data_IF_270906125728
#
_entry.id   IF_270906125728
#
_cell.length_a   1.000
_cell.length_b   1.000
_cell.length_c   1.000
_cell.angle_alpha   90.00
_cell.angle_beta   90.00
_cell.angle_gamma   90.00
#
_symmetry.space_group_name_H-M   'P 1'
#
loop_
_entity.id
_entity.type
_entity.pdbx_description
1 polymer ?
#
# COMPACT_ATOMS: atom_id res chain seq x y z
N UNK A 1 -10.73 15.97 -3.86
CA UNK A 1 -10.48 14.58 -3.46
C UNK A 1 -11.23 13.68 -3.03
N UNK A 2 -12.96 14.40 -2.39
CA UNK A 2 -13.30 13.24 -1.82
C UNK A 2 -14.24 12.08 -2.99
N UNK A 3 -14.08 12.29 -4.01
CA UNK A 3 -14.54 11.12 -4.97
C UNK A 3 -13.93 10.17 -5.54
N UNK A 4 -12.48 10.16 -5.10
CA UNK A 4 -11.14 9.13 -5.26
C UNK A 4 -11.11 8.74 -3.72
N UNK A 5 -11.49 9.23 -2.71
CA UNK A 5 -11.60 8.31 -1.02
C UNK A 5 -13.07 7.35 -1.43
N UNK A 6 -13.78 8.01 -1.70
CA UNK A 6 -15.24 7.38 -1.65
C UNK A 6 -15.15 6.42 -3.12
N UNK A 7 -14.20 6.52 -4.45
CA UNK A 7 -14.33 5.05 -5.12
C UNK A 7 -13.28 3.82 -4.26
N UNK A 8 -12.23 4.43 -3.76
CA UNK A 8 -11.47 3.51 -2.93
C UNK A 8 -12.28 2.44 -2.08
N UNK A 9 -13.20 3.40 -1.00
CA UNK A 9 -13.55 2.68 -0.13
C UNK A 9 -14.38 1.65 -0.47
N UNK A 10 -15.18 2.30 -1.46
CA UNK A 10 -16.23 1.25 -2.26
C UNK A 10 -15.51 -0.22 -2.70
N UNK A 11 -14.04 -0.14 -3.79
CA UNK A 11 -13.36 -1.30 -3.91
C UNK A 11 -13.17 -1.88 -3.10
N UNK A 12 -12.70 -1.11 -1.68
CA UNK A 12 -12.24 -2.23 -0.36
C UNK A 12 -13.30 -2.63 0.12
N UNK A 13 -14.60 -2.25 0.63
CA UNK A 13 -16.04 -3.42 0.15
C UNK A 13 -16.16 -4.51 -0.31
N UNK A 14 -15.84 -4.08 -1.67
CA UNK A 14 -15.77 -5.28 -2.68
C UNK A 14 -14.77 -6.26 -2.32
N UNK A 15 -13.76 -6.10 -2.15
CA UNK A 15 -12.90 -6.93 -2.03
C UNK A 15 -13.22 -7.76 -0.46
N UNK A 16 -13.70 -6.92 0.80
CA UNK A 16 -14.26 -7.34 1.91
C UNK A 16 -14.74 -8.84 1.58
N UNK A 17 -15.69 -8.40 0.84
CA UNK A 17 -16.95 -10.00 -0.03
C UNK A 17 -16.46 -10.64 -0.55
N UNK A 18 -15.40 -10.60 -1.46
CA UNK A 18 -14.41 -11.70 -1.93
C UNK A 18 -14.21 -12.99 -1.26
N UNK A 19 -12.99 -12.43 -0.01
CA UNK A 19 -12.74 -13.43 0.56
C UNK A 19 -12.54 -13.83 2.50
N UNK A 20 -13.96 -12.97 2.58
CA UNK A 20 -14.56 -12.93 3.82
C UNK A 20 -13.24 -13.06 4.87
N UNK A 21 -12.79 -11.64 3.98
CA UNK A 21 -11.63 -11.24 5.41
C UNK A 21 -11.67 -11.09 6.74
N UNK A 22 -10.92 -11.57 7.83
CA UNK A 22 -10.97 -11.97 9.32
C UNK A 22 -10.99 -10.24 9.92
N UNK A 23 -11.34 -9.57 10.82
CA UNK A 23 -11.17 -8.35 10.80
C UNK A 23 -9.75 -8.12 11.59
N UNK A 24 -9.16 -9.35 12.34
CA UNK A 24 -7.90 -9.77 12.28
C UNK A 24 -6.83 -8.89 11.58
N UNK A 25 -6.80 -9.76 10.16
CA UNK A 25 -6.23 -9.80 9.13
C UNK A 25 -6.71 -8.46 8.60
N UNK A 26 -7.57 -7.51 8.65
CA UNK A 26 -7.80 -5.96 8.52
C UNK A 26 -7.05 -5.44 9.64
N UNK A 27 -6.86 -5.42 10.70
CA UNK A 27 -6.28 -4.96 11.71
C UNK A 27 -4.86 -4.85 11.26
N UNK A 28 -3.96 -5.88 10.70
CA UNK A 28 -2.76 -6.17 10.97
C UNK A 28 -2.39 -5.57 9.50
N UNK A 29 -2.96 -5.76 8.12
CA UNK A 29 -2.73 -4.94 7.08
C UNK A 29 -2.91 -3.54 7.43
N UNK A 30 -3.72 -2.63 8.51
CA UNK A 30 -4.12 -1.39 8.50
C UNK A 30 -2.39 -1.04 9.35
N UNK A 31 -2.33 -1.79 9.90
CA UNK A 31 -1.09 -1.06 11.33
C UNK A 31 0.26 -1.18 10.45
N UNK A 32 0.92 -2.62 9.03
CA UNK A 32 1.94 -2.42 8.56
C UNK A 32 1.70 -1.85 7.49
N UNK A 33 2.15 -1.01 6.73
CA UNK A 33 2.53 -0.66 6.11
C UNK A 33 3.18 -1.23 4.58
N UNK A 34 3.77 -2.39 5.15
CA UNK A 34 5.17 -2.99 4.36
C UNK A 34 4.19 -4.63 4.11
N UNK A 35 4.17 -4.84 3.24
CA UNK A 35 3.77 -6.71 2.58
C UNK A 35 4.36 -6.78 1.93
N UNK A 36 5.49 -7.72 2.02
CA UNK A 36 6.04 -8.88 1.06
C UNK A 36 5.31 -10.00 1.08
N UNK A 37 5.89 -10.88 -0.47
CA UNK A 37 5.20 -11.63 -0.30
C UNK A 37 6.06 -13.04 -0.73
N UNK A 38 6.34 -14.25 -0.04
CA UNK A 38 7.70 -15.50 -0.63
C UNK A 38 6.41 -16.54 -0.89
N UNK A 39 6.78 -16.82 -2.35
CA UNK A 39 6.13 -18.01 -2.99
C UNK A 39 6.68 -19.58 -2.19
N UNK A 40 5.80 -20.08 -1.65
CA UNK A 40 5.65 -21.53 -1.38
C UNK A 40 6.10 -22.60 -1.97
N UNK A 41 6.01 -24.32 -2.06
CA UNK A 41 6.14 -24.95 -3.42
C UNK A 41 5.09 -25.19 -3.23
N UNK A 42 4.18 -25.27 -2.18
CA UNK A 42 2.85 -26.14 -1.91
C UNK A 42 1.81 -25.44 -2.49
N UNK A 43 2.14 -24.25 -3.67
CA UNK A 43 0.74 -23.25 -4.04
C UNK A 43 0.29 -22.36 -2.48
N UNK A 44 1.06 -22.26 -2.13
CA UNK A 44 0.93 -21.10 -1.28
C UNK A 44 1.95 -19.85 -1.12
N UNK A 45 0.93 -18.85 -0.06
CA UNK A 45 2.23 -17.37 0.19
C UNK A 45 2.54 -17.00 1.27
N UNK A 46 3.51 -17.24 1.74
CA UNK A 46 4.18 -16.55 2.80
C UNK A 46 4.36 -15.15 2.86
N UNK A 47 3.13 -14.76 3.83
CA UNK A 47 2.94 -12.66 3.36
C UNK A 47 3.39 -12.42 4.65
N UNK A 48 4.59 -11.79 4.55
CA UNK A 48 5.50 -10.51 5.60
C UNK A 48 4.80 -9.54 5.48
N UNK A 49 4.56 -8.93 6.81
CA UNK A 49 3.54 -7.77 6.88
C UNK A 49 4.76 -7.35 8.31
N UNK A 50 5.08 -5.68 8.17
CA UNK A 50 5.89 -4.74 8.35
C UNK A 50 6.08 -3.53 8.09
N UNK A 51 6.89 -3.28 8.81
CA UNK A 51 7.07 -1.17 8.57
C UNK A 51 6.76 -0.64 9.58
N UNK A 52 7.37 0.40 10.08
CA UNK A 52 6.69 1.76 11.07
C UNK A 52 5.71 1.97 10.24
N UNK A 53 4.48 1.94 11.64
CA UNK A 53 3.30 2.74 11.65
C UNK A 53 3.49 4.21 11.22
N UNK A 54 2.06 4.80 10.93
CA UNK A 54 2.37 6.18 10.61
C UNK A 54 0.98 6.82 10.81
N UNK A 55 0.99 8.02 11.15
CA UNK A 55 -0.16 8.85 11.56
C UNK A 55 -1.24 9.38 10.08
N UNK A 56 -2.33 8.55 10.35
CA UNK A 56 -3.00 8.51 9.25
C UNK A 56 -3.56 10.27 8.82
N UNK A 57 -3.33 11.05 9.94
CA UNK A 57 -3.89 12.28 9.42
C UNK A 57 -2.50 13.18 8.96
N UNK A 58 -1.50 13.31 9.48
CA UNK A 58 -0.10 13.73 9.09
C UNK A 58 1.24 13.02 8.50
N UNK A 59 0.94 11.64 7.98
CA UNK A 59 1.63 10.72 7.76
C UNK A 59 2.88 10.37 7.52
N UNK A 60 3.27 11.52 8.79
CA UNK A 60 4.74 10.88 9.55
C UNK A 60 4.83 9.32 10.04
N UNK A 61 5.64 8.92 9.88
CA UNK A 61 6.21 7.90 10.74
C UNK A 61 6.11 8.32 12.44
N UNK A 62 5.71 7.03 13.23
CA UNK A 62 5.74 6.92 14.44
C UNK A 62 6.44 6.02 14.88
N UNK A 63 7.78 6.32 15.67
CA UNK A 63 8.66 5.19 16.19
C UNK A 63 7.93 4.93 17.46
N UNK A 64 6.95 3.93 17.10
CA UNK A 64 6.45 3.22 18.31
C UNK A 64 7.25 1.64 18.17
N UNK A 65 7.63 1.05 19.88
CA UNK A 65 8.30 -0.06 20.01
C UNK A 65 8.15 -1.45 19.04
N UNK A 66 9.30 -1.85 18.45
CA UNK A 66 8.67 -2.79 17.15
C UNK A 66 7.89 -3.50 17.50
N UNK A 67 6.73 -3.76 16.92
CA UNK A 67 5.49 -5.11 16.41
C UNK A 67 6.26 -5.47 15.68
N UNK A 68 7.08 -6.77 16.10
CA UNK A 68 7.29 -7.99 15.69
C UNK A 68 6.75 -7.98 14.36
N UNK A 69 7.36 -8.14 12.99
CA UNK A 69 7.16 -8.79 11.62
C UNK A 69 5.75 -9.62 12.16
N UNK A 70 4.63 -9.81 11.47
CA UNK A 70 3.68 -10.82 11.44
C UNK A 70 3.60 -11.70 10.28
N UNK A 71 3.72 -12.74 10.05
CA UNK A 71 3.48 -13.55 8.82
C UNK A 71 2.12 -14.51 8.76
N UNK A 72 1.77 -14.50 7.87
CA UNK A 72 0.14 -15.33 7.54
C UNK A 72 0.37 -15.87 6.02
N UNK A 73 0.00 -16.84 6.14
CA UNK A 73 -0.26 -18.19 5.04
C UNK A 73 -1.49 -17.81 4.24
N UNK A 74 -1.07 -17.63 3.14
CA UNK A 74 -2.54 -17.98 2.10
C UNK A 74 -2.24 -18.08 0.93
N UNK A 75 -3.36 -18.39 0.34
CA UNK A 75 -3.14 -18.92 -0.99
C UNK A 75 -2.69 -17.97 -1.96
N UNK A 76 -2.59 -18.18 -3.16
CA UNK A 76 -2.37 -17.43 -4.09
C UNK A 76 -3.01 -16.33 -4.68
N UNK A 77 -4.50 -16.99 -5.06
CA UNK A 77 -5.57 -16.00 -5.37
C UNK A 77 -6.14 -15.19 -3.64
N UNK A 78 -5.61 -15.71 -2.81
CA UNK A 78 -6.14 -14.88 -1.30
C UNK A 78 -4.99 -13.55 -1.60
N UNK A 79 -3.97 -13.88 -1.80
CA UNK A 79 -2.89 -12.73 -1.64
C UNK A 79 -2.48 -11.60 -2.48
N UNK A 80 -3.27 -11.85 -3.56
CA UNK A 80 -3.77 -10.85 -4.65
C UNK A 80 -4.91 -9.95 -3.95
N UNK A 81 -5.97 -10.05 -3.57
CA UNK A 81 -6.43 -9.67 -2.68
C UNK A 81 -6.13 -8.58 -1.86
N UNK A 82 -5.47 -9.74 -1.00
CA UNK A 82 -5.05 -9.09 0.75
C UNK A 82 -4.12 -8.19 0.15
N UNK A 83 -3.06 -8.36 -1.30
CA UNK A 83 -2.05 -7.05 -1.62
C UNK A 83 -3.04 -5.58 -2.29
N UNK A 84 -3.96 -5.69 -2.62
CA UNK A 84 -4.50 -4.91 -3.22
C UNK A 84 -5.47 -4.46 -2.31
N UNK A 85 -6.16 -4.96 -1.35
CA UNK A 85 -6.65 -4.02 -0.32
C UNK A 85 -5.55 -3.31 0.87
N UNK A 86 -4.28 -3.97 0.75
CA UNK A 86 -3.36 -3.61 1.29
C UNK A 86 -3.03 -1.98 0.40
N UNK A 87 -2.50 -1.93 -0.65
CA UNK A 87 -2.18 -0.98 -1.51
C UNK A 87 -3.11 0.02 -1.55
N UNK A 88 -4.74 -0.51 -1.41
CA UNK A 88 -5.83 0.93 -1.72
C UNK A 88 -5.71 1.68 -0.20
N UNK A 89 -5.69 0.86 1.34
CA UNK A 89 -5.53 1.35 2.22
C UNK A 89 -4.36 2.41 2.34
N UNK A 90 -2.98 2.10 1.86
CA UNK A 90 -2.28 3.09 2.44
C UNK A 90 -2.19 3.93 1.45
N UNK A 91 -2.63 3.83 0.11
CA UNK A 91 -2.11 5.02 -0.95
C UNK A 91 -1.88 5.78 -0.56
N UNK A 92 -2.32 6.35 0.55
CA UNK A 92 -2.32 8.10 0.49
C UNK A 92 -0.74 8.13 0.82
N UNK A 93 -0.49 6.93 1.87
CA UNK A 93 1.00 7.05 2.38
C UNK A 93 2.17 6.76 1.76
N UNK A 94 1.69 5.75 0.83
CA UNK A 94 2.61 5.61 -0.36
C UNK A 94 2.95 6.54 -1.04
N UNK A 95 2.01 7.16 -1.62
CA UNK A 95 2.25 8.89 -2.67
C UNK A 95 2.93 9.24 -1.59
N UNK A 96 2.51 9.65 -0.38
CA UNK A 96 3.50 10.84 0.51
C UNK A 96 4.91 10.44 0.45
N UNK A 97 4.93 9.43 0.39
CA UNK A 97 6.56 8.75 0.60
C UNK A 97 7.26 9.03 -0.85
N UNK A 98 6.26 8.57 -1.40
CA UNK A 98 6.51 8.49 -3.29
C UNK A 98 7.21 10.11 -3.26
N UNK A 99 6.12 11.14 -3.32
CA UNK A 99 6.46 12.37 -3.55
C UNK A 99 7.56 12.88 -2.96
N UNK A 100 7.52 12.39 -1.02
CA UNK A 100 8.37 13.19 -0.28
C UNK A 100 10.25 12.82 -1.05
N UNK A 101 10.22 11.18 -1.60
CA UNK A 101 11.46 10.82 -1.92
C UNK A 101 12.01 11.79 -3.12
N UNK A 102 10.88 12.08 -4.27
CA UNK A 102 11.51 12.63 -5.46
C UNK A 102 11.56 14.01 -5.46
N UNK A 103 11.09 14.83 -4.10
CA UNK A 103 11.07 16.54 -3.55
C UNK A 103 12.52 16.24 -2.91
N UNK A 104 13.38 14.97 -2.40
CA UNK A 104 14.46 15.07 -2.00
C UNK A 104 15.50 14.94 -2.77
N UNK A 105 15.01 13.77 -3.62
CA UNK A 105 16.46 13.96 -5.02
C UNK A 105 16.10 14.86 -6.25
N UNK A 106 15.12 16.03 -6.42
CA UNK A 106 15.05 17.21 -6.74
C UNK A 106 15.69 18.45 -6.34
N UNK A 107 15.77 18.01 -4.96
CA UNK A 107 16.32 19.40 -4.27
C UNK A 107 18.16 19.05 -3.97
N UNK A 108 18.63 17.64 -4.16
CA UNK A 108 19.89 17.36 -4.59
C UNK A 108 20.17 17.73 -6.22
N UNK A 109 19.30 18.29 -6.94
CA UNK A 109 20.19 18.33 -8.32
C UNK A 109 19.52 19.82 -8.75
N UNK A 110 18.51 19.97 -8.20
CA UNK A 110 17.95 21.90 -8.89
C UNK A 110 16.87 22.40 -7.46
N UNK A 111 17.75 24.07 -7.62
CA UNK A 111 16.59 25.46 -6.88
C UNK A 111 15.98 25.32 -7.68
N UNK A 112 14.54 24.75 -8.05
CA UNK A 112 13.26 24.92 -8.79
C UNK A 112 11.94 24.63 -8.95
N UNK A 113 11.24 25.69 -8.02
CA UNK A 113 10.23 25.60 -7.44
C UNK A 113 9.05 25.24 -8.20
N UNK A 114 8.15 24.96 -8.17
CA UNK A 114 6.29 25.10 -8.87
C UNK A 114 6.40 24.30 -10.32
N UNK A 115 6.10 23.02 -10.01
CA UNK A 115 4.96 22.35 -10.84
C UNK A 115 4.84 20.87 -10.43
N UNK A 116 4.73 20.85 -9.07
CA UNK A 116 4.48 19.27 -8.48
C UNK A 116 2.61 18.81 -8.43
N UNK A 117 2.17 19.89 -8.22
CA UNK A 117 0.43 19.15 -8.03
C UNK A 117 0.00 18.10 -9.15
N UNK A 118 0.33 18.82 -10.80
CA UNK A 118 -0.69 18.01 -11.31
C UNK A 118 0.54 17.02 -11.71
N UNK A 119 1.82 16.82 -11.75
CA UNK A 119 3.09 15.22 -11.96
C UNK A 119 2.36 14.31 -10.70
N UNK A 120 2.31 14.48 -9.42
CA UNK A 120 2.02 13.64 -8.69
C UNK A 120 0.60 12.73 -9.13
N UNK A 121 -0.38 13.28 -9.73
CA UNK A 121 -1.71 12.34 -9.64
C UNK A 121 -0.97 11.41 -10.75
N UNK A 122 -0.27 11.69 -11.95
CA UNK A 122 -0.30 10.90 -12.96
C UNK A 122 0.58 9.96 -12.31
N UNK A 123 1.55 9.96 -12.03
CA UNK A 123 2.33 9.50 -10.87
C UNK A 123 2.07 8.51 -10.59
N UNK A 124 0.54 9.13 -9.70
CA UNK A 124 -0.05 7.41 -9.09
C UNK A 124 -0.67 6.62 -9.33
N UNK A 125 -1.53 7.52 -10.76
CA UNK A 125 -2.12 6.18 -11.59
C UNK A 125 -1.53 5.20 -12.13
N UNK A 126 -0.25 5.88 -12.14
CA UNK A 126 0.89 5.03 -12.79
C UNK A 126 1.72 3.96 -11.76
N UNK A 127 1.29 4.14 -11.09
CA UNK A 127 2.04 3.27 -10.28
C UNK A 127 0.91 2.38 -9.02
N UNK A 128 -0.13 2.51 -9.57
CA UNK A 128 -1.52 2.19 -9.12
C UNK A 128 -1.75 0.96 -10.78
N UNK A 129 -1.43 1.54 -11.44
CA UNK A 129 -1.67 1.15 -12.93
C UNK A 129 -0.30 -0.11 -13.35
N UNK A 130 0.55 0.02 -12.60
CA UNK A 130 1.79 -1.23 -12.52
C UNK A 130 1.84 -2.07 -11.57
N UNK A 131 0.99 -1.27 -10.01
CA UNK A 131 0.64 -2.74 -9.35
C UNK A 131 -0.36 -3.54 -9.81
N UNK A 132 -1.48 -2.93 -10.60
CA UNK A 132 -2.56 -3.66 -11.02
C UNK A 132 -1.84 -4.78 -11.78
N UNK A 133 -0.99 -4.39 -12.83
CA UNK A 133 -0.60 -5.16 -13.85
C UNK A 133 0.71 -6.20 -13.70
N UNK A 134 1.38 -5.65 -12.62
CA UNK A 134 2.44 -6.96 -12.09
C UNK A 134 1.50 -7.89 -11.60
N UNK A 135 0.80 -7.38 -10.50
CA UNK A 135 -0.52 -8.61 -10.20
C UNK A 135 -1.67 -9.52 -11.28
N UNK A 136 -1.40 -9.10 -12.52
CA UNK A 136 -2.39 -9.56 -13.40
C UNK A 136 -1.36 -10.53 -13.56
N UNK A 137 -0.29 -10.28 -14.37
CA UNK A 137 0.50 -11.43 -14.73
C UNK A 137 1.66 -11.78 -14.53
N UNK A 138 1.31 -12.26 -13.25
CA UNK A 138 2.01 -13.41 -12.73
C UNK A 138 1.18 -14.45 -11.60
#
# INVERSE_FOLDING_TARGET
MRKIDSLLSEQKKRLLRRVNMSVQHQELLHIFPKMMADPLESGAVKVHLGGEGYNRKTLNRVKRSINKQQDLKLSIETCRIYSLYHSLHHYKYHTFLHCKKEWMNLRVTTFGSFQLRKRSVVIMMHHIIRLIVLLNLS
#
